data_IF_662963246208
#
_entry.id   IF_662963246208
#
_cell.length_a   1.000
_cell.length_b   1.000
_cell.length_c   1.000
_cell.angle_alpha   90.00
_cell.angle_beta   90.00
_cell.angle_gamma   90.00
#
_symmetry.space_group_name_H-M   'P 1'
#
loop_
_entity.id
_entity.type
_entity.pdbx_description
1 polymer ?
#
# COMPACT_ATOMS: atom_id res chain seq x y z
N UNK A 1 -38.94 -64.64 13.53
CA UNK A 1 -39.41 -63.46 12.96
C UNK A 1 -38.68 -62.73 13.51
N UNK A 2 -37.13 -62.60 12.43
CA UNK A 2 -35.96 -61.75 12.74
C UNK A 2 -36.35 -60.02 12.61
N UNK A 3 -36.08 -59.03 13.67
CA UNK A 3 -36.03 -57.65 13.16
C UNK A 3 -34.83 -56.98 13.17
N UNK A 4 -34.53 -56.92 12.12
CA UNK A 4 -33.10 -56.35 11.60
C UNK A 4 -32.87 -54.65 12.01
N UNK A 5 -32.29 -54.29 13.06
CA UNK A 5 -32.34 -53.00 13.34
C UNK A 5 -31.62 -52.40 12.13
N UNK A 6 -32.14 -51.15 11.34
CA UNK A 6 -31.52 -50.42 10.51
C UNK A 6 -30.46 -49.10 11.03
N UNK A 7 -29.41 -49.08 11.80
CA UNK A 7 -28.66 -47.88 12.56
C UNK A 7 -28.39 -47.05 11.20
N UNK A 8 -29.12 -45.77 10.97
CA UNK A 8 -29.15 -44.67 10.54
C UNK A 8 -27.78 -43.94 11.16
N UNK A 9 -26.39 -44.35 10.59
CA UNK A 9 -25.66 -43.12 10.63
C UNK A 9 -25.23 -42.17 10.30
N UNK A 10 -26.34 -41.11 10.85
CA UNK A 10 -26.08 -39.67 10.14
C UNK A 10 -24.87 -38.69 10.67
N UNK A 11 -24.29 -39.11 9.87
CA UNK A 11 -22.93 -38.27 9.53
C UNK A 11 -23.24 -36.55 10.05
N UNK A 12 -22.89 -35.63 10.82
CA UNK A 12 -22.97 -34.52 11.34
C UNK A 12 -21.58 -34.01 10.26
N UNK A 13 -22.23 -33.63 9.18
CA UNK A 13 -20.78 -32.70 8.69
C UNK A 13 -21.15 -31.19 9.39
N UNK A 14 -20.19 -31.16 10.17
CA UNK A 14 -19.69 -29.81 10.90
C UNK A 14 -19.72 -29.17 9.55
N UNK A 15 -20.43 -28.17 9.36
CA UNK A 15 -20.35 -27.11 8.07
C UNK A 15 -19.39 -26.28 9.42
N UNK A 16 -18.10 -26.17 8.88
CA UNK A 16 -17.50 -24.92 9.36
C UNK A 16 -17.68 -23.89 8.63
N UNK A 17 -18.69 -22.97 8.87
CA UNK A 17 -18.37 -21.37 8.67
C UNK A 17 -16.91 -20.89 9.19
N UNK A 18 -16.87 -21.36 7.85
CA UNK A 18 -15.26 -20.24 7.96
C UNK A 18 -15.68 -18.48 8.01
N UNK A 19 -15.54 -18.01 9.26
CA UNK A 19 -15.94 -16.89 9.28
C UNK A 19 -15.10 -15.83 8.59
N UNK A 20 -15.34 -15.74 7.00
CA UNK A 20 -14.67 -14.31 6.92
C UNK A 20 -14.64 -13.33 7.27
N UNK A 21 -13.41 -12.76 7.93
CA UNK A 21 -13.14 -11.64 8.90
C UNK A 21 -13.24 -10.40 8.01
N UNK A 22 -14.10 -9.59 8.25
CA UNK A 22 -14.42 -8.37 7.43
C UNK A 22 -13.15 -7.74 6.72
N UNK A 23 -13.06 -6.76 5.95
CA UNK A 23 -11.58 -6.43 5.87
C UNK A 23 -11.37 -5.21 6.45
N UNK A 24 -10.24 -4.91 7.09
CA UNK A 24 -10.44 -3.96 8.10
C UNK A 24 -9.56 -2.61 7.36
N UNK A 25 -10.08 -1.78 7.49
CA UNK A 25 -9.56 -0.08 6.99
C UNK A 25 -8.90 0.47 7.69
N UNK A 26 -7.25 1.19 7.41
CA UNK A 26 -6.57 1.56 8.36
C UNK A 26 -6.42 3.09 7.37
N UNK A 27 -6.76 4.46 8.52
CA UNK A 27 -6.42 5.63 7.22
C UNK A 27 -5.00 6.58 8.22
N UNK A 28 -4.59 6.51 7.64
CA UNK A 28 -3.39 7.71 8.49
C UNK A 28 -3.62 8.77 8.27
N UNK A 29 -3.22 9.87 8.69
CA UNK A 29 -3.11 11.52 8.46
C UNK A 29 -2.03 11.92 8.82
N UNK A 30 -1.54 13.22 8.54
CA UNK A 30 -0.63 13.79 8.51
C UNK A 30 -0.86 15.14 7.64
N UNK A 31 0.10 16.25 8.00
CA UNK A 31 -0.07 18.04 7.44
C UNK A 31 1.29 18.05 7.02
N UNK A 32 0.91 19.02 5.67
CA UNK A 32 2.06 18.84 4.59
C UNK A 32 2.25 20.25 4.22
N UNK A 33 3.32 20.23 4.27
CA UNK A 33 3.68 22.13 3.69
C UNK A 33 4.40 21.69 2.42
N UNK A 34 3.82 22.71 1.16
CA UNK A 34 4.67 21.93 -0.23
C UNK A 34 5.10 23.54 -0.36
N UNK A 35 5.42 24.48 0.01
CA UNK A 35 6.02 25.46 0.02
C UNK A 35 5.17 26.16 -0.61
N UNK A 36 5.56 26.41 -2.26
CA UNK A 36 4.66 27.16 -3.52
C UNK A 36 3.48 26.40 -3.49
N UNK A 37 3.24 25.36 -2.93
CA UNK A 37 1.33 25.40 -3.57
C UNK A 37 0.65 25.34 -2.44
N UNK A 38 1.07 25.83 -1.23
CA UNK A 38 0.11 25.78 -0.06
C UNK A 38 0.35 25.22 1.13
N UNK A 39 -0.26 25.53 1.98
CA UNK A 39 -0.50 24.45 3.14
C UNK A 39 -1.82 23.62 3.27
N UNK A 40 -1.16 22.25 3.19
CA UNK A 40 -2.49 21.16 3.17
C UNK A 40 -2.49 20.64 5.08
N UNK A 41 -3.60 20.78 5.45
CA UNK A 41 -4.00 20.69 6.83
C UNK A 41 -4.58 18.92 7.20
N UNK A 42 -4.71 18.48 6.31
CA UNK A 42 -4.98 16.94 6.13
C UNK A 42 -4.57 16.68 5.07
N UNK A 43 -3.84 15.42 4.68
CA UNK A 43 -3.38 14.43 3.49
C UNK A 43 -3.55 13.33 4.55
N UNK A 44 -4.57 12.01 3.92
CA UNK A 44 -4.97 11.32 4.28
C UNK A 44 -4.76 10.08 3.38
N UNK A 45 -3.98 9.14 4.11
CA UNK A 45 -4.45 7.59 3.16
C UNK A 45 -4.69 6.59 3.86
N UNK A 46 -5.51 5.74 2.81
CA UNK A 46 -6.01 4.48 3.71
C UNK A 46 -5.78 2.88 3.42
N UNK A 47 -5.54 2.00 3.42
CA UNK A 47 -5.36 0.63 3.09
C UNK A 47 -6.45 -0.04 3.63
N UNK A 48 -7.00 -0.96 3.04
CA UNK A 48 -7.81 -1.80 3.21
C UNK A 48 -7.18 -3.46 3.22
N UNK A 49 -7.20 -4.46 4.43
CA UNK A 49 -6.80 -5.60 4.06
C UNK A 49 -7.61 -6.71 5.18
N UNK A 50 -7.15 -7.73 5.11
CA UNK A 50 -7.42 -8.65 5.75
C UNK A 50 -6.79 -8.88 6.63
N UNK A 51 -7.05 -9.09 7.92
CA UNK A 51 -6.00 -9.05 9.06
C UNK A 51 -5.60 -9.99 9.46
N UNK A 52 -6.55 -11.16 9.03
CA UNK A 52 -5.52 -12.59 9.16
C UNK A 52 -4.70 -12.88 7.72
N UNK A 53 -4.52 -12.17 7.07
CA UNK A 53 -3.68 -12.41 6.52
C UNK A 53 -2.41 -11.28 6.02
N UNK A 54 -2.25 -9.88 6.58
CA UNK A 54 -1.32 -9.12 7.12
C UNK A 54 -1.34 -8.25 8.70
N UNK A 55 -0.08 -7.15 8.85
CA UNK A 55 -0.59 -6.10 10.00
C UNK A 55 -0.12 -5.06 9.16
N UNK A 56 -0.99 -3.88 9.82
CA UNK A 56 -0.39 -2.51 8.74
C UNK A 56 0.04 -1.95 10.20
N UNK A 57 1.11 -1.68 10.43
CA UNK A 57 1.76 -0.61 11.36
C UNK A 57 2.19 0.83 11.11
N UNK A 58 1.65 2.09 11.30
CA UNK A 58 2.02 2.99 11.45
C UNK A 58 3.42 3.66 11.50
N UNK A 59 4.36 3.73 10.67
CA UNK A 59 5.78 4.10 11.18
C UNK A 59 6.34 5.48 11.55
N UNK A 60 5.42 6.67 10.79
CA UNK A 60 5.67 7.76 10.92
C UNK A 60 4.29 8.60 10.16
N UNK A 61 4.19 9.64 10.42
CA UNK A 61 2.77 10.39 9.88
C UNK A 61 2.74 10.30 8.44
N UNK A 62 3.84 10.14 7.39
CA UNK A 62 3.92 9.73 6.12
C UNK A 62 4.47 8.52 5.44
N UNK A 63 4.26 7.55 6.45
CA UNK A 63 4.58 6.20 6.60
C UNK A 63 4.16 5.08 7.28
N UNK A 64 3.98 3.60 6.29
CA UNK A 64 3.59 2.38 6.68
C UNK A 64 4.54 1.38 6.59
N UNK A 65 4.39 0.51 7.26
CA UNK A 65 4.79 -0.84 7.13
C UNK A 65 3.58 -2.16 7.33
N UNK A 66 3.83 -2.73 6.56
CA UNK A 66 2.82 -4.06 5.91
C UNK A 66 3.24 -5.14 5.86
N UNK A 67 3.33 -6.40 6.91
CA UNK A 67 3.91 -7.36 6.96
C UNK A 67 3.13 -8.37 6.62
N UNK A 68 2.79 -9.02 5.67
CA UNK A 68 2.70 -10.68 5.21
C UNK A 68 2.97 -11.40 6.56
N UNK A 69 1.63 -12.38 6.89
CA UNK A 69 1.59 -12.97 8.01
C UNK A 69 2.51 -14.81 7.49
N UNK A 70 1.92 -14.92 6.32
CA UNK A 70 2.79 -15.92 6.43
C UNK A 70 4.22 -16.00 5.42
N UNK A 71 4.47 -15.01 4.98
CA UNK A 71 5.56 -15.20 4.02
C UNK A 71 6.55 -14.30 4.99
N UNK A 72 6.45 -13.72 6.03
CA UNK A 72 7.01 -12.68 6.95
C UNK A 72 7.41 -11.73 6.47
N UNK A 73 7.37 -11.18 4.97
CA UNK A 73 7.98 -10.23 4.09
C UNK A 73 7.51 -8.43 4.86
N UNK A 74 8.14 -7.63 4.75
CA UNK A 74 7.72 -6.11 4.32
C UNK A 74 7.72 -5.44 3.09
N UNK A 75 6.44 -5.04 3.14
CA UNK A 75 5.94 -4.11 1.99
C UNK A 75 6.31 -2.97 3.01
N UNK A 76 6.46 -1.46 2.10
CA UNK A 76 6.25 -0.12 2.57
C UNK A 76 5.93 1.22 1.87
N UNK A 77 5.24 2.01 2.54
CA UNK A 77 4.64 2.78 1.82
C UNK A 77 5.20 3.76 2.58
N UNK A 78 5.80 5.38 1.46
CA UNK A 78 6.25 6.65 2.18
C UNK A 78 5.88 7.39 1.16
N UNK A 79 5.65 8.38 2.00
CA UNK A 79 5.10 9.78 1.27
C UNK A 79 6.07 10.71 1.29
N UNK A 80 6.49 11.30 0.42
CA UNK A 80 6.87 12.50 0.21
C UNK A 80 6.48 13.84 -0.38
N UNK A 81 6.50 14.91 0.54
CA UNK A 81 6.38 15.82 0.15
C UNK A 81 7.17 16.82 -0.97
N UNK A 82 6.67 17.80 -1.52
CA UNK A 82 7.66 18.41 -2.49
C UNK A 82 8.22 19.61 -1.57
N UNK A 83 9.04 19.42 -0.75
CA UNK A 83 9.24 20.72 -0.07
C UNK A 83 10.47 21.99 -0.78
N UNK A 84 10.11 22.94 -1.18
CA UNK A 84 11.21 23.72 -1.59
C UNK A 84 11.14 23.50 -3.26
N UNK A 85 12.14 23.13 -3.37
CA UNK A 85 12.46 23.44 -4.51
C UNK A 85 12.27 22.34 -5.67
N UNK A 86 11.47 21.50 -5.27
CA UNK A 86 10.68 20.30 -5.89
C UNK A 86 10.98 19.39 -6.96
N UNK A 87 11.07 17.86 -6.53
CA UNK A 87 10.98 17.19 -7.88
C UNK A 87 10.30 17.82 -8.93
N UNK A 88 10.64 17.61 -9.97
CA UNK A 88 10.23 17.53 -11.64
C UNK A 88 9.31 16.18 -11.36
N UNK A 89 9.88 15.61 -11.36
CA UNK A 89 9.66 13.41 -11.57
C UNK A 89 9.92 12.34 -10.69
N UNK A 90 8.91 11.69 -10.80
CA UNK A 90 9.44 10.16 -9.79
C UNK A 90 10.73 9.95 -10.10
N UNK A 91 11.01 10.09 -11.35
CA UNK A 91 12.54 9.61 -11.93
C UNK A 91 13.59 10.55 -10.70
N UNK A 92 13.61 11.65 -11.02
CA UNK A 92 14.31 12.87 -10.08
C UNK A 92 14.36 12.17 -8.82
N UNK A 93 12.83 12.00 -7.80
CA UNK A 93 12.68 11.10 -6.99
C UNK A 93 13.79 9.95 -7.04
N UNK A 94 13.35 9.15 -7.42
CA UNK A 94 14.43 7.65 -7.72
C UNK A 94 15.83 8.35 -7.39
N UNK A 95 16.03 8.89 -8.18
CA UNK A 95 17.94 9.19 -8.43
C UNK A 95 18.06 9.96 -7.34
N UNK A 96 17.76 10.83 -7.06
CA UNK A 96 18.00 12.27 -5.78
C UNK A 96 18.24 11.51 -4.47
N UNK A 97 16.84 10.61 -4.48
CA UNK A 97 16.67 10.40 -2.80
C UNK A 97 16.77 8.72 -2.54
N UNK A 98 15.77 7.70 -3.41
CA UNK A 98 15.92 6.33 -2.77
C UNK A 98 16.95 5.87 -3.32
N UNK A 99 17.07 5.78 -4.47
CA UNK A 99 18.36 5.11 -5.18
C UNK A 99 20.31 5.03 -4.05
N UNK A 100 20.28 6.34 -3.26
CA UNK A 100 20.39 6.62 -2.98
C UNK A 100 20.67 6.20 -1.07
N UNK A 101 19.44 6.32 -0.55
CA UNK A 101 18.65 6.13 0.73
C UNK A 101 18.45 4.60 1.03
N UNK A 102 17.91 4.01 -0.25
CA UNK A 102 17.13 2.79 -0.04
C UNK A 102 18.09 1.26 -0.04
N UNK A 103 19.12 1.46 -0.37
CA UNK A 103 20.18 0.44 -0.59
C UNK A 103 19.57 -0.01 -1.77
N UNK A 104 18.93 0.42 -2.52
CA UNK A 104 18.77 -0.61 -3.68
C UNK A 104 19.69 0.31 -4.90
N UNK A 105 20.86 -0.16 -4.75
CA UNK A 105 22.23 0.25 -5.59
C UNK A 105 21.73 -0.69 -6.84
N UNK A 106 21.79 -2.04 -7.24
CA UNK A 106 21.19 -2.80 -7.93
C UNK A 106 20.09 -2.50 -9.01
N UNK A 107 19.01 -1.65 -8.54
CA UNK A 107 18.15 -1.45 -9.43
C UNK A 107 17.90 -1.71 -10.83
N UNK A 108 17.08 -2.69 -11.43
CA UNK A 108 16.69 -2.02 -12.90
C UNK A 108 15.25 -1.53 -12.80
N UNK A 109 14.91 -0.85 -13.85
CA UNK A 109 13.88 -0.46 -14.57
C UNK A 109 13.04 -1.55 -15.17
N UNK A 110 11.38 -1.63 -14.85
CA UNK A 110 10.90 -2.94 -15.25
C UNK A 110 9.38 -2.04 -15.32
N UNK A 111 8.64 -3.19 -15.68
CA UNK A 111 7.35 -2.44 -16.00
C UNK A 111 6.35 -2.62 -14.46
N UNK A 112 5.61 -1.66 -14.57
CA UNK A 112 4.58 -1.22 -13.29
C UNK A 112 3.72 -2.60 -12.65
N UNK A 113 4.03 -2.98 -11.38
CA UNK A 113 3.74 -4.46 -11.24
C UNK A 113 2.03 -3.92 -10.19
N UNK A 114 1.60 -2.67 -10.08
CA UNK A 114 0.85 -2.33 -9.27
C UNK A 114 -0.32 -1.60 -10.44
N UNK A 115 -1.39 -1.82 -10.17
CA UNK A 115 -2.63 -0.98 -10.62
C UNK A 115 -3.51 -0.41 -10.00
N UNK A 116 -3.57 0.90 -9.46
CA UNK A 116 -4.24 1.83 -8.62
C UNK A 116 -5.70 1.94 -9.44
N UNK A 117 -6.67 1.67 -8.53
CA UNK A 117 -7.94 2.53 -9.01
C UNK A 117 -7.86 4.15 -9.43
N UNK A 118 -8.52 4.82 -10.21
CA UNK A 118 -8.50 5.97 -10.05
C UNK A 118 -9.24 6.80 -9.16
N UNK A 119 -10.50 6.18 -8.62
CA UNK A 119 -11.64 6.38 -7.88
C UNK A 119 -11.08 6.71 -6.43
N UNK A 120 -10.04 6.06 -6.32
CA UNK A 120 -9.40 5.96 -5.11
C UNK A 120 -8.70 7.16 -4.61
N UNK A 121 -8.21 8.25 -5.59
CA UNK A 121 -7.33 8.92 -5.45
C UNK A 121 -7.94 10.41 -5.71
N UNK A 122 -7.93 11.29 -4.88
CA UNK A 122 -8.59 12.79 -5.42
C UNK A 122 -7.77 13.84 -6.36
N UNK A 123 -6.57 12.87 -6.49
CA UNK A 123 -5.85 13.73 -7.67
C UNK A 123 -5.14 12.53 -8.98
N UNK A 124 -5.58 12.65 -10.41
CA UNK A 124 -4.65 11.56 -10.77
C UNK A 124 -3.30 10.59 -10.18
N UNK A 125 -2.63 9.50 -10.01
CA UNK A 125 -1.81 9.02 -10.25
C UNK A 125 -1.16 9.15 -11.61
N UNK A 126 0.02 9.77 -11.45
CA UNK A 126 0.80 10.23 -12.90
C UNK A 126 2.50 9.92 -12.65
N UNK A 127 3.08 9.59 -13.36
CA UNK A 127 4.65 9.57 -13.88
C UNK A 127 4.74 7.97 -13.26
N UNK A 128 4.27 7.14 -13.45
CA UNK A 128 4.68 5.63 -12.10
C UNK A 128 5.61 5.24 -12.91
N UNK A 129 7.07 5.31 -12.19
CA UNK A 129 8.22 4.22 -12.33
C UNK A 129 8.16 3.15 -11.35
N UNK A 130 8.94 1.90 -12.13
CA UNK A 130 9.06 0.45 -10.96
C UNK A 130 10.56 0.37 -11.90
N UNK A 131 11.18 0.40 -10.13
CA UNK A 131 12.66 -0.80 -10.69
C UNK A 131 12.39 -2.29 -9.61
N UNK A 132 13.33 -2.76 -10.10
CA UNK A 132 13.07 -4.47 -9.33
C UNK A 132 14.85 -4.58 -9.22
N UNK A 133 15.08 -5.01 -8.26
CA UNK A 133 16.38 -6.15 -7.96
C UNK A 133 15.61 -7.52 -7.39
N UNK A 134 16.83 -8.48 -7.13
CA UNK A 134 16.13 -9.71 -6.84
C UNK A 134 15.28 -10.08 -5.92
N UNK A 135 15.22 -8.85 -4.63
CA UNK A 135 14.44 -9.31 -3.36
C UNK A 135 12.78 -8.31 -3.12
N UNK A 136 12.82 -7.68 -4.18
CA UNK A 136 12.25 -6.42 -4.32
C UNK A 136 11.97 -5.35 -5.56
N UNK A 137 10.51 -4.98 -5.16
CA UNK A 137 10.08 -3.85 -6.09
C UNK A 137 9.99 -2.35 -5.72
N UNK A 138 10.74 -1.65 -5.91
CA UNK A 138 10.06 -0.07 -5.98
C UNK A 138 9.58 0.82 -6.94
N UNK A 139 8.27 1.23 -6.34
CA UNK A 139 7.49 1.90 -7.13
C UNK A 139 7.38 3.48 -6.67
N UNK A 140 7.65 4.24 -7.91
CA UNK A 140 7.49 5.70 -7.54
C UNK A 140 6.35 6.39 -8.46
N UNK A 141 5.57 6.90 -7.75
CA UNK A 141 4.54 8.19 -8.63
C UNK A 141 4.33 9.01 -8.05
N UNK A 142 3.91 10.07 -8.95
CA UNK A 142 3.40 11.59 -8.32
C UNK A 142 1.84 11.34 -8.21
N UNK A 143 1.54 11.81 -6.83
CA UNK A 143 0.03 12.13 -6.02
C UNK A 143 -0.11 13.83 -5.91
N UNK A 144 -0.83 14.22 -6.13
CA UNK A 144 -0.77 15.84 -5.62
C UNK A 144 -1.16 15.76 -4.04
N UNK A 145 -0.19 16.60 -3.06
CA UNK A 145 0.50 17.34 -3.89
C UNK A 145 2.37 17.01 -3.49
N UNK A 146 2.28 15.90 -3.61
CA UNK A 146 3.90 14.99 -3.51
C UNK A 146 3.97 13.89 -4.25
N UNK A 147 4.81 12.91 -3.77
CA UNK A 147 4.98 11.65 -4.40
C UNK A 147 4.59 10.31 -3.33
N UNK A 148 4.52 9.30 -4.06
CA UNK A 148 4.26 8.10 -3.18
C UNK A 148 5.59 7.26 -3.90
N UNK A 149 6.53 6.58 -2.38
CA UNK A 149 7.12 5.36 -2.91
C UNK A 149 6.50 4.02 -2.40
N UNK A 150 6.93 2.91 -3.17
CA UNK A 150 6.48 1.95 -2.30
C UNK A 150 7.85 0.51 -2.73
N UNK A 151 7.38 0.04 -1.51
CA UNK A 151 8.16 -1.21 -1.73
C UNK A 151 7.71 -2.15 -1.33
N UNK A 152 7.90 -3.35 -2.39
CA UNK A 152 7.16 -4.73 -2.34
C UNK A 152 8.29 -5.36 -2.35
N UNK A 153 7.85 -6.51 -1.48
CA UNK A 153 9.14 -7.48 -1.34
C UNK A 153 8.86 -9.05 -2.66
N UNK A 154 9.84 -9.53 -3.04
CA UNK A 154 9.55 -11.12 -4.03
C UNK A 154 8.97 -11.88 -2.67
N UNK A 155 8.59 -13.35 -2.93
CA UNK A 155 7.70 -12.96 -4.40
C UNK A 155 6.52 -11.69 -3.73
N UNK A 156 6.05 -11.24 -5.27
CA UNK A 156 4.57 -10.59 -5.24
C UNK A 156 3.36 -11.64 -4.84
N UNK A 157 3.00 -10.72 -3.54
CA UNK A 157 1.92 -11.97 -2.75
C UNK A 157 0.93 -10.48 -2.51
N UNK A 158 0.31 -11.25 -1.15
CA UNK A 158 -0.28 -10.04 -0.23
C UNK A 158 -0.20 -8.84 -0.29
N UNK A 159 0.94 -8.41 -0.17
CA UNK A 159 1.49 -7.11 -0.05
C UNK A 159 0.88 -6.35 -1.63
N UNK A 160 0.85 -6.80 -2.36
CA UNK A 160 0.33 -5.81 -3.80
C UNK A 160 -1.03 -6.17 -3.50
N UNK A 161 -1.76 -6.92 -2.80
CA UNK A 161 -2.84 -6.75 -2.90
C UNK A 161 -3.56 -5.84 -2.39
N UNK A 162 -3.14 -5.48 -0.94
CA UNK A 162 -3.39 -4.66 -0.18
C UNK A 162 -2.94 -3.09 -0.92
N UNK A 163 -1.88 -3.22 -1.05
CA UNK A 163 -1.51 -1.78 -1.83
C UNK A 163 -2.43 -1.13 -3.36
N UNK A 164 -2.97 -2.07 -4.02
CA UNK A 164 -4.14 -1.79 -4.78
C UNK A 164 -4.84 -1.27 -4.43
N UNK A 165 -5.53 -0.84 -3.06
CA UNK A 165 -6.69 -0.50 -2.48
C UNK A 165 -6.38 0.50 -1.88
N UNK A 166 -5.23 1.18 -1.92
CA UNK A 166 -4.72 1.93 -1.73
C UNK A 166 -5.76 3.82 -2.21
N UNK A 167 -5.81 4.40 -1.42
CA UNK A 167 -6.80 5.86 -0.87
C UNK A 167 -5.80 7.00 -0.64
N UNK A 168 -6.16 8.10 -1.35
CA UNK A 168 -5.71 9.35 -1.11
C UNK A 168 -6.51 9.72 -0.73
N UNK A 169 -6.74 11.26 -0.03
CA UNK A 169 -7.51 12.49 -0.17
C UNK A 169 -6.54 13.40 0.88
N UNK A 170 -6.85 14.72 0.37
CA UNK A 170 -6.49 16.20 0.74
C UNK A 170 -7.34 17.09 1.25
N UNK A 171 -7.18 17.48 1.67
CA UNK A 171 -7.33 19.25 1.80
C UNK A 171 -6.37 19.97 1.89
N UNK A 172 -6.60 21.32 0.70
CA UNK A 172 -6.24 22.10 0.96
C UNK A 172 -6.62 23.75 1.39
N UNK A 173 -6.05 24.30 2.39
CA UNK A 173 -6.00 25.72 2.55
C UNK A 173 -5.87 26.74 1.70
N UNK A 174 -6.92 27.36 1.58
CA UNK A 174 -6.54 28.69 0.38
C UNK A 174 -6.24 29.85 1.76
N UNK A 175 -4.78 30.44 1.05
CA UNK A 175 -4.43 31.51 1.99
C UNK A 175 -5.68 32.77 1.61
N UNK A 176 -6.04 33.17 3.07
CA UNK A 176 -6.62 34.11 3.43
C UNK A 176 -5.96 35.69 2.79
#
# INVERSE_FOLDING_TARGET
>A
MKKILLVLLFSLLAVSCNKTEQPKKETFTGTWYSGYEGYFTDVSYSLSYDPSKATIVKNSENSAKITDIQTKKDGRILFFNNDGAGFSSSEEVWKEYFQKTSGCTECTTTTNILSFNPSNFQSPVTNMITFENLSEYWIISKVYPGYIAIMVPKPIGTIKEILETLTWHYTKIQPT
#
